data_IF_617510116301
#
_entry.id   IF_617510116301
#
_cell.length_a   1.000
_cell.length_b   1.000
_cell.length_c   1.000
_cell.angle_alpha   90.00
_cell.angle_beta   90.00
_cell.angle_gamma   90.00
#
_symmetry.space_group_name_H-M   'P 1'
#
loop_
_entity.id
_entity.type
_entity.pdbx_description
1 polymer ?
#
# COMPACT_ATOMS: atom_id res chain seq x y z
N UNK A 1 0.36 2.70 12.92
CA UNK A 1 0.20 2.51 11.11
C UNK A 1 -0.37 3.05 11.07
N UNK A 2 -1.50 2.08 11.26
CA UNK A 2 -3.35 1.49 11.05
C UNK A 2 -4.17 2.89 11.18
N UNK A 3 -3.90 3.88 11.94
CA UNK A 3 -4.50 5.50 11.41
C UNK A 3 -4.46 6.20 10.23
N UNK A 4 -3.80 5.41 9.48
CA UNK A 4 -3.37 6.25 7.83
C UNK A 4 -3.55 5.00 7.04
N UNK A 5 -4.32 4.26 7.30
CA UNK A 5 -4.58 3.29 6.29
C UNK A 5 -5.93 2.98 6.05
N UNK A 6 -6.74 3.25 4.94
CA UNK A 6 -7.90 2.55 4.62
C UNK A 6 -8.11 1.58 3.34
N UNK A 7 -8.95 0.63 4.19
CA UNK A 7 -8.34 -0.66 3.31
C UNK A 7 -10.33 -1.19 3.16
N UNK A 8 -11.20 -0.60 3.46
CA UNK A 8 -12.81 -0.60 3.10
C UNK A 8 -13.23 0.70 2.18
N UNK A 9 -13.33 -0.36 1.06
CA UNK A 9 -13.57 0.74 -0.33
C UNK A 9 -13.24 2.18 -0.14
N UNK A 10 -12.05 2.55 -0.14
CA UNK A 10 -11.73 3.81 0.47
C UNK A 10 -12.06 4.83 -0.64
N UNK A 11 -12.58 4.97 -1.53
CA UNK A 11 -13.36 5.48 -2.06
C UNK A 11 -15.16 5.70 -2.14
N UNK A 12 -15.22 4.36 -1.49
CA UNK A 12 -16.96 3.75 -2.11
C UNK A 12 -17.40 2.70 -3.06
N UNK A 13 -15.72 2.86 -3.72
CA UNK A 13 -16.18 2.44 -5.12
C UNK A 13 -15.85 0.19 -4.76
N UNK A 14 -16.93 -0.13 -5.43
CA UNK A 14 -16.17 -1.90 -5.73
C UNK A 14 -15.41 -2.12 -6.38
N UNK A 15 -14.61 -3.74 -6.08
CA UNK A 15 -13.82 -4.45 -6.77
C UNK A 15 -14.25 -4.39 -8.59
N UNK A 16 -15.30 -4.47 -8.20
CA UNK A 16 -16.52 -4.39 -10.02
C UNK A 16 -16.59 -3.86 -10.53
N UNK A 17 -16.28 -2.21 -9.93
CA UNK A 17 -16.98 -0.89 -10.31
C UNK A 17 -15.51 -0.58 -11.31
N UNK A 18 -16.28 -0.23 -12.84
CA UNK A 18 -15.26 0.32 -14.04
C UNK A 18 -16.21 1.75 -14.33
N UNK A 19 -15.38 2.31 -14.61
CA UNK A 19 -15.65 4.17 -15.12
C UNK A 19 -15.30 3.75 -16.68
N UNK A 20 -15.57 4.91 -17.87
CA UNK A 20 -15.14 4.46 -18.93
C UNK A 20 -13.67 4.42 -19.66
N UNK A 21 -13.60 3.76 -20.32
CA UNK A 21 -11.96 3.44 -20.97
C UNK A 21 -11.36 4.50 -21.59
N UNK A 22 -12.26 5.65 -21.83
CA UNK A 22 -11.28 6.88 -22.30
C UNK A 22 -12.05 8.61 -21.46
N UNK A 23 -11.09 9.12 -21.16
CA UNK A 23 -10.86 9.99 -20.60
C UNK A 23 -11.59 11.47 -21.23
N UNK A 24 -12.17 12.06 -19.91
CA UNK A 24 -13.20 12.73 -20.81
C UNK A 24 -13.37 14.19 -20.07
N UNK A 25 -13.94 15.25 -20.58
CA UNK A 25 -13.51 16.39 -19.79
C UNK A 25 -13.77 16.29 -18.34
N UNK A 26 -13.21 16.75 -17.50
CA UNK A 26 -13.76 16.73 -15.74
C UNK A 26 -13.69 15.63 -15.56
N UNK A 27 -13.26 14.20 -15.94
CA UNK A 27 -12.73 13.34 -15.72
C UNK A 27 -11.86 13.28 -14.53
N UNK A 28 -11.96 12.06 -13.31
CA UNK A 28 -10.86 11.79 -12.62
C UNK A 28 -9.95 10.11 -13.15
N UNK A 29 -8.71 9.65 -12.76
CA UNK A 29 -8.37 8.28 -12.95
C UNK A 29 -8.68 7.59 -11.86
N UNK A 30 -9.15 6.42 -11.96
CA UNK A 30 -9.62 5.04 -11.47
C UNK A 30 -8.92 3.98 -11.52
N UNK A 31 -7.98 3.52 -10.14
CA UNK A 31 -7.50 2.57 -10.52
C UNK A 31 -8.58 0.90 -9.80
N UNK A 32 -8.35 0.43 -11.01
CA UNK A 32 -9.44 -0.95 -10.61
C UNK A 32 -8.85 -2.11 -10.97
N UNK A 33 -9.62 -3.18 -10.69
CA UNK A 33 -9.35 -4.63 -10.69
C UNK A 33 -8.72 -5.07 -12.06
N UNK A 34 -9.46 -4.41 -12.38
CA UNK A 34 -9.82 -4.24 -14.68
C UNK A 34 -8.70 -3.47 -14.79
N UNK A 35 -7.69 -2.91 -14.42
CA UNK A 35 -7.23 -1.98 -15.01
C UNK A 35 -7.53 -0.13 -14.73
N UNK A 36 -6.73 0.88 -15.48
CA UNK A 36 -7.23 2.30 -15.73
C UNK A 36 -8.78 2.72 -16.41
N UNK A 37 -9.55 3.41 -15.66
CA UNK A 37 -10.55 3.80 -16.21
C UNK A 37 -10.80 5.32 -15.72
N UNK A 38 -12.15 6.06 -15.94
CA UNK A 38 -11.97 7.68 -15.84
C UNK A 38 -13.54 7.31 -15.29
N UNK A 39 -13.75 8.09 -14.19
CA UNK A 39 -15.18 8.84 -13.76
C UNK A 39 -15.17 10.12 -13.51
N UNK A 40 -16.69 10.78 -13.22
CA UNK A 40 -16.62 12.15 -13.00
C UNK A 40 -16.32 11.67 -10.91
N UNK A 41 -15.90 13.48 -10.64
CA UNK A 41 -15.68 13.27 -8.85
C UNK A 41 -16.71 13.31 -8.21
N UNK A 42 -18.19 13.38 -8.49
CA UNK A 42 -19.25 13.47 -7.79
C UNK A 42 -19.58 11.97 -7.58
N UNK A 43 -18.96 10.50 -8.51
CA UNK A 43 -19.31 9.41 -8.45
C UNK A 43 -18.31 9.08 -7.00
N UNK A 44 -17.37 9.59 -6.13
CA UNK A 44 -17.07 9.12 -5.25
C UNK A 44 -18.03 8.96 -3.99
N UNK A 45 -18.39 7.84 -3.23
CA UNK A 45 -19.32 7.92 -2.39
C UNK A 45 -18.50 8.19 -1.05
N UNK A 46 -17.46 8.70 -0.34
CA UNK A 46 -16.83 9.02 0.44
C UNK A 46 -14.91 8.96 0.40
N UNK A 47 -14.54 10.12 1.76
CA UNK A 47 -13.03 10.11 1.94
C UNK A 47 -13.19 11.12 -0.01
N UNK A 48 -13.59 11.74 -0.41
CA UNK A 48 -13.53 12.73 -1.39
C UNK A 48 -11.95 14.01 -1.14
N UNK A 49 -12.01 14.53 -0.13
CA UNK A 49 -10.96 15.08 0.25
C UNK A 49 -9.65 14.31 0.40
N UNK A 50 -9.68 13.17 0.42
CA UNK A 50 -8.25 12.69 -0.36
C UNK A 50 -7.69 12.83 -1.86
N UNK A 51 -8.81 13.05 -2.78
CA UNK A 51 -8.88 13.18 -4.14
C UNK A 51 -7.53 14.22 -4.58
N UNK A 52 -7.74 15.18 -4.06
CA UNK A 52 -6.38 15.91 -4.03
C UNK A 52 -5.10 15.84 -3.33
N UNK A 53 -4.85 14.63 -2.86
CA UNK A 53 -3.93 13.86 -2.22
C UNK A 53 -3.04 13.14 -2.99
N UNK A 54 -1.73 13.18 -2.54
CA UNK A 54 -0.71 12.52 -3.02
C UNK A 54 -0.76 11.45 -2.02
N UNK A 55 -1.16 10.08 -2.79
CA UNK A 55 -1.39 8.80 -1.61
C UNK A 55 -0.74 7.34 -2.47
N UNK A 56 -0.35 6.27 -1.25
CA UNK A 56 0.11 5.51 -1.86
C UNK A 56 -1.43 4.37 -2.02
N UNK A 57 -0.94 3.40 -3.18
CA UNK A 57 -2.10 2.19 -3.03
C UNK A 57 -1.21 0.92 -3.17
N UNK A 58 -1.79 -0.02 -2.31
CA UNK A 58 -1.35 -1.12 -2.10
C UNK A 58 -2.20 -2.23 -2.60
N UNK A 59 -1.64 -3.94 -3.40
CA UNK A 59 -3.06 -4.70 -3.50
C UNK A 59 -3.29 -4.80 -2.16
N UNK A 60 -4.63 -5.34 -2.22
CA UNK A 60 -4.89 -5.58 -1.10
C UNK A 60 -5.30 -7.58 -0.73
N UNK A 61 -5.08 -7.94 -2.40
CA UNK A 61 -4.70 -9.58 -2.05
C UNK A 61 -3.54 -9.55 -2.03
N UNK A 62 -3.13 -10.63 -0.86
CA UNK A 62 -1.67 -11.13 -0.69
C UNK A 62 -1.96 -12.36 -1.77
N UNK A 63 -0.02 -12.15 -2.48
CA UNK A 63 -0.57 -13.34 -3.44
C UNK A 63 0.18 -14.63 -3.01
N UNK A 64 -0.45 -15.18 -3.81
CA UNK A 64 -0.42 -16.92 -3.20
C UNK A 64 -1.15 -17.31 -1.53
N UNK A 65 -1.97 -16.07 -1.54
CA UNK A 65 -2.64 -16.04 -0.26
C UNK A 65 -1.89 -15.83 1.28
N UNK A 66 -0.76 -15.53 1.26
CA UNK A 66 0.07 -15.12 2.27
C UNK A 66 0.92 -16.01 2.56
N UNK A 67 0.75 -17.49 1.89
CA UNK A 67 1.87 -18.82 2.19
C UNK A 67 3.00 -18.60 1.47
N UNK A 68 3.84 -18.69 1.88
CA UNK A 68 5.47 -19.23 1.26
C UNK A 68 5.79 -19.43 0.40
N UNK A 69 6.66 -19.17 -0.50
CA UNK A 69 6.67 -19.84 -1.78
C UNK A 69 7.51 -21.39 -1.43
N UNK A 70 8.16 -21.57 -2.96
CA UNK A 70 9.33 -22.73 -2.96
C UNK A 70 10.63 -22.88 -1.82
N UNK A 71 10.82 -21.40 -1.85
CA UNK A 71 12.00 -21.02 -0.80
C UNK A 71 11.65 -20.56 0.58
N UNK A 72 10.47 -20.57 0.76
CA UNK A 72 10.47 -20.15 2.07
C UNK A 72 9.93 -18.83 2.48
N UNK A 73 9.51 -17.95 1.22
CA UNK A 73 9.77 -16.89 1.08
C UNK A 73 7.97 -16.21 1.11
N UNK A 74 7.87 -15.08 2.16
CA UNK A 74 6.52 -14.90 1.42
C UNK A 74 6.19 -13.42 0.57
N UNK A 75 5.56 -13.65 -0.37
CA UNK A 75 5.43 -12.05 -1.14
C UNK A 75 4.42 -11.16 -0.41
N UNK A 76 4.45 -10.16 0.36
CA UNK A 76 3.40 -9.54 1.24
C UNK A 76 3.59 -8.18 0.38
N UNK A 77 2.67 -7.62 0.26
CA UNK A 77 2.10 -6.04 -0.53
C UNK A 77 2.88 -6.24 -1.85
N UNK A 78 2.44 -7.27 -3.35
CA UNK A 78 2.97 -7.51 -3.95
C UNK A 78 2.94 -6.03 -5.30
N UNK A 79 2.46 -5.40 -5.04
CA UNK A 79 2.27 -3.87 -5.73
C UNK A 79 2.29 -2.91 -5.22
N UNK A 80 2.98 -1.79 -4.80
CA UNK A 80 2.58 -0.50 -4.62
C UNK A 80 2.88 0.69 -5.61
N UNK A 81 2.06 1.60 -5.45
CA UNK A 81 2.24 2.62 -6.50
C UNK A 81 2.03 3.74 -5.62
N UNK A 82 2.79 5.11 -6.25
CA UNK A 82 2.60 6.55 -5.76
C UNK A 82 1.24 6.87 -6.80
N UNK A 83 0.24 6.96 -6.38
CA UNK A 83 -1.09 7.86 -7.12
C UNK A 83 -0.84 9.84 -6.76
N UNK A 84 -1.22 10.17 -7.69
CA UNK A 84 -0.93 11.72 -7.89
C UNK A 84 -2.79 12.32 -7.18
N UNK A 85 -2.61 13.48 -6.96
CA UNK A 85 -3.85 14.32 -7.33
C UNK A 85 -4.74 14.01 -8.58
N UNK A 86 -5.70 13.64 -8.40
CA UNK A 86 -6.82 13.69 -9.21
C UNK A 86 -6.93 12.19 -9.58
N UNK A 87 -6.67 11.51 -8.41
CA UNK A 87 -6.51 9.60 -9.06
C UNK A 87 -7.40 9.37 -7.59
N UNK A 88 -7.99 7.72 -7.75
CA UNK A 88 -8.39 7.12 -6.94
C UNK A 88 -8.55 5.92 -7.15
N UNK A 89 -8.56 4.57 -6.24
CA UNK A 89 -8.64 3.20 -6.03
C UNK A 89 -10.34 2.61 -6.08
N UNK A 90 -10.42 1.46 -6.60
CA UNK A 90 -11.65 0.67 -5.82
C UNK A 90 -11.34 0.10 -4.55
N UNK A 91 -12.01 -0.81 -4.21
CA UNK A 91 -11.73 -1.97 -2.95
C UNK A 91 -10.73 -2.93 -3.41
N UNK A 92 -10.22 -3.16 -4.70
CA UNK A 92 -8.90 -4.26 -5.15
C UNK A 92 -7.84 -3.47 -4.42
N UNK A 93 -7.61 -2.00 -3.60
CA UNK A 93 -6.20 -1.92 -3.10
C UNK A 93 -6.65 -1.42 -1.93
N UNK A 94 -5.51 -1.34 -1.33
CA UNK A 94 -4.99 -0.53 -0.12
C UNK A 94 -5.05 1.02 0.08
N UNK A 95 -5.52 2.06 0.81
CA UNK A 95 -4.89 3.35 0.13
C UNK A 95 -3.90 3.57 1.49
N UNK A 96 -2.62 4.14 1.48
CA UNK A 96 -1.98 3.98 2.45
C UNK A 96 -1.44 5.58 2.23
N UNK A 97 -1.15 6.39 3.70
CA UNK A 97 -0.49 8.11 3.87
C UNK A 97 -0.67 8.86 2.71
N UNK A 98 -1.79 9.69 2.60
CA UNK A 98 -2.19 10.47 2.11
C UNK A 98 -1.77 11.72 3.28
N UNK A 99 -1.31 12.47 1.91
CA UNK A 99 -0.33 13.41 2.16
C UNK A 99 -0.22 14.49 0.73
N UNK A 100 -0.09 15.97 1.69
CA UNK A 100 0.09 16.83 0.25
C UNK A 100 1.22 17.18 -0.30
N UNK A 101 2.45 16.17 0.35
CA UNK A 101 3.51 16.84 -0.35
C UNK A 101 3.88 15.37 -1.36
N UNK A 102 4.39 15.58 -2.42
CA UNK A 102 4.94 14.30 -3.41
C UNK A 102 5.96 13.55 -2.84
N UNK A 103 7.24 14.65 -2.96
CA UNK A 103 8.04 13.58 -1.86
C UNK A 103 8.09 12.53 -0.59
N UNK A 104 6.81 13.03 0.30
CA UNK A 104 6.47 12.41 1.33
C UNK A 104 6.17 11.39 1.21
N UNK A 105 4.80 11.17 -0.01
CA UNK A 105 4.58 9.71 -0.93
C UNK A 105 5.26 8.91 -1.28
N UNK A 106 6.67 9.86 -1.99
CA UNK A 106 7.59 8.67 -2.39
C UNK A 106 8.53 7.91 -1.65
N UNK A 107 8.96 8.90 -0.50
CA UNK A 107 9.92 8.42 0.59
C UNK A 107 9.03 7.21 1.68
N UNK A 108 7.61 7.80 1.94
CA UNK A 108 6.55 6.24 2.13
C UNK A 108 6.48 5.25 1.31
N UNK A 109 6.40 5.35 0.45
CA UNK A 109 6.81 4.31 -0.49
C UNK A 109 8.12 3.46 -0.33
N UNK A 110 9.24 4.06 -0.29
CA UNK A 110 10.72 3.54 0.56
C UNK A 110 10.20 2.76 1.60
N UNK A 111 9.56 3.54 2.52
CA UNK A 111 9.60 2.64 3.80
C UNK A 111 8.81 1.44 3.14
N UNK A 112 7.18 1.14 2.85
CA UNK A 112 6.61 0.41 2.86
C UNK A 112 7.01 -0.68 1.81
N UNK A 113 7.99 -0.49 0.97
CA UNK A 113 8.76 -1.43 -0.01
C UNK A 113 9.99 -2.24 1.18
N UNK A 114 10.45 -1.96 2.18
CA UNK A 114 11.22 -2.57 3.12
C UNK A 114 10.99 -3.63 3.04
N UNK A 115 11.86 -4.90 3.52
CA UNK A 115 11.44 -6.06 3.88
C UNK A 115 11.07 -6.11 5.34
N UNK A 116 11.75 -4.67 6.41
CA UNK A 116 11.37 -4.76 7.40
C UNK A 116 10.37 -4.82 7.96
N UNK A 117 9.10 -3.51 6.91
CA UNK A 117 7.89 -3.50 7.16
C UNK A 117 7.22 -4.57 6.86
N UNK A 118 6.91 -5.32 5.49
CA UNK A 118 6.48 -6.42 5.27
C UNK A 118 6.80 -7.52 5.80
N UNK A 119 7.87 -7.79 6.79
CA UNK A 119 8.27 -8.96 7.69
C UNK A 119 6.98 -8.46 9.05
N UNK A 120 7.18 -7.13 9.64
CA UNK A 120 6.18 -6.78 10.70
C UNK A 120 4.56 -6.61 10.32
N UNK A 121 4.42 -6.78 8.94
CA UNK A 121 2.79 -6.87 8.28
C UNK A 121 2.45 -8.29 8.13
N UNK A 122 3.27 -9.12 7.70
CA UNK A 122 3.10 -10.61 7.61
C UNK A 122 2.79 -11.21 8.93
N UNK A 123 3.21 -10.39 10.43
CA UNK A 123 3.24 -10.99 11.33
C UNK A 123 1.31 -11.45 11.46
N UNK A 124 0.70 -10.65 10.92
CA UNK A 124 -0.61 -10.33 11.40
C UNK A 124 -1.17 -10.34 10.13
N UNK A 125 -0.70 -10.73 8.89
CA UNK A 125 -1.74 -11.01 7.56
C UNK A 125 -1.71 -12.64 8.27
N UNK A 126 -3.07 -13.28 8.31
CA UNK A 126 -3.60 -14.74 8.61
C UNK A 126 -4.16 -15.17 7.38
N UNK A 127 -4.48 -13.87 6.63
CA UNK A 127 -5.67 -14.17 5.68
C UNK A 127 -5.32 -13.74 4.37
N UNK A 128 -6.08 -13.98 3.12
CA UNK A 128 -5.91 -13.45 1.77
C UNK A 128 -5.60 -12.32 1.95
N UNK A 129 -6.34 -11.28 2.28
CA UNK A 129 -6.53 -9.95 2.32
C UNK A 129 -6.38 -9.34 3.62
N UNK A 130 -5.26 -7.88 3.45
CA UNK A 130 -4.72 -7.32 4.09
C UNK A 130 -5.86 -6.23 4.53
N UNK A 131 -5.81 -6.16 6.15
CA UNK A 131 -6.89 -5.25 6.38
C UNK A 131 -5.72 -4.27 7.36
N UNK A 132 -6.86 -3.14 8.05
CA UNK A 132 -6.20 -1.64 8.16
C UNK A 132 -5.65 -2.34 9.81
N UNK A 133 -6.09 -3.96 10.33
CA UNK A 133 -5.93 -4.00 11.80
C UNK A 133 -4.52 -4.70 11.46
N UNK A 134 -4.04 -5.12 10.23
CA UNK A 134 -2.59 -6.15 9.99
C UNK A 134 -1.42 -4.83 10.27
N UNK A 135 -1.75 -3.84 10.10
CA UNK A 135 -0.53 -2.74 10.14
C UNK A 135 -0.96 -2.56 11.35
N UNK A 136 -0.88 -3.07 12.41
CA UNK A 136 -0.99 -2.14 13.68
C UNK A 136 0.39 -2.69 14.65
N UNK A 137 1.28 -4.14 13.95
CA UNK A 137 2.63 -4.04 14.59
C UNK A 137 3.28 -3.40 13.52
N UNK A 138 3.22 -2.29 12.74
CA UNK A 138 4.23 -1.56 12.43
C UNK A 138 4.13 0.19 11.99
N UNK A 139 5.07 0.12 12.80
CA UNK A 139 5.37 1.54 13.67
C UNK A 139 5.48 2.82 12.64
N UNK A 140 4.28 4.24 12.90
CA UNK A 140 4.85 4.91 11.77
C UNK A 140 6.24 6.06 11.75
N UNK A 141 6.95 5.98 10.59
CA UNK A 141 8.12 6.65 10.12
C UNK A 141 8.12 8.43 9.71
N UNK A 142 8.77 8.35 10.42
CA UNK A 142 9.02 10.03 9.69
C UNK A 142 9.49 10.45 8.07
N UNK A 143 8.70 10.45 7.31
CA UNK A 143 8.83 10.71 5.90
C UNK A 143 9.23 11.69 5.19
N UNK A 144 10.11 13.18 5.85
CA UNK A 144 10.74 13.72 5.57
C UNK A 144 12.12 13.29 4.84
N UNK A 145 12.63 11.93 4.92
CA UNK A 145 13.78 11.30 4.09
C UNK A 145 13.05 9.86 3.84
N UNK A 146 13.40 8.97 3.01
CA UNK A 146 13.46 7.40 1.98
C UNK A 146 13.80 7.08 3.38
N UNK A 147 13.83 5.81 3.06
CA UNK A 147 14.06 4.38 4.41
C UNK A 147 14.67 3.38 3.71
N UNK A 148 15.28 3.01 3.91
CA UNK A 148 16.34 1.70 3.80
C UNK A 148 16.15 0.25 5.21
N UNK A 149 16.02 -0.64 4.07
CA UNK A 149 16.21 -1.64 5.44
C UNK A 149 17.22 -1.51 6.37
N UNK A 150 18.37 -1.59 5.88
CA UNK A 150 19.53 -0.81 7.24
C UNK A 150 19.35 0.17 8.21
N UNK A 151 18.66 1.15 7.20
CA UNK A 151 18.14 2.58 8.64
C UNK A 151 17.63 1.94 9.63
N UNK A 152 16.33 0.77 9.02
CA UNK A 152 15.62 0.45 9.84
C UNK A 152 16.44 -0.83 11.05
N UNK A 153 16.93 -1.44 10.17
CA UNK A 153 17.78 -2.36 11.63
C UNK A 153 18.71 -1.64 12.06
N UNK A 154 19.49 -0.34 11.89
CA UNK A 154 20.14 0.05 12.68
C UNK A 154 19.15 1.30 13.77
N UNK A 155 17.97 1.53 13.49
CA UNK A 155 16.66 2.55 14.07
C UNK A 155 16.24 1.39 15.29
N UNK A 156 15.94 0.42 15.28
CA UNK A 156 15.38 -0.55 16.05
C UNK A 156 16.28 -1.78 16.35
N UNK A 157 17.61 -1.41 16.44
CA UNK A 157 18.30 -2.35 17.18
C UNK A 157 18.98 -3.51 16.80
N UNK A 158 18.50 -4.11 15.56
CA UNK A 158 18.17 -5.56 15.43
C UNK A 158 19.51 -6.11 15.28
N UNK A 159 20.08 -7.46 15.38
CA UNK A 159 21.09 -8.22 15.65
C UNK A 159 20.95 -8.92 14.33
N UNK A 160 22.43 -9.55 13.82
CA UNK A 160 22.31 -10.36 12.35
C UNK A 160 21.89 -11.50 12.18
N UNK A 161 20.85 -12.26 13.67
CA UNK A 161 20.30 -13.66 13.95
C UNK A 161 19.13 -12.80 12.91
N UNK A 162 18.72 -11.60 13.60
CA UNK A 162 16.97 -11.32 13.60
C UNK A 162 17.20 -10.31 12.18
N UNK A 163 18.11 -9.78 11.52
CA UNK A 163 18.38 -9.68 9.96
C UNK A 163 18.11 -10.70 9.45
N UNK A 164 19.25 -11.38 9.28
CA UNK A 164 19.01 -12.80 8.53
C UNK A 164 17.81 -13.54 8.79
N UNK A 165 16.81 -13.06 9.66
CA UNK A 165 15.62 -14.04 9.94
C UNK A 165 14.57 -13.46 8.83
N UNK A 166 14.69 -11.64 9.28
CA UNK A 166 13.35 -10.85 8.11
C UNK A 166 13.65 -11.32 6.63
N UNK A 167 15.17 -11.67 6.32
CA UNK A 167 15.53 -11.87 4.78
C UNK A 167 15.26 -12.92 4.15
N UNK A 168 15.44 -14.06 5.41
CA UNK A 168 14.65 -15.65 4.75
C UNK A 168 13.14 -16.02 4.69
N UNK A 169 12.63 -14.76 5.52
CA UNK A 169 11.08 -14.95 5.45
C UNK A 169 10.38 -13.95 4.61
N UNK A 170 11.01 -13.07 4.09
CA UNK A 170 10.16 -11.71 2.74
C UNK A 170 11.06 -11.66 2.00
N UNK A 171 10.39 -12.34 0.43
CA UNK A 171 11.09 -11.88 -1.00
C UNK A 171 11.14 -10.53 -1.14
N UNK A 172 12.24 -9.98 -1.22
CA UNK A 172 12.68 -8.40 -1.94
C UNK A 172 11.99 -7.84 -2.90
N UNK A 173 11.07 -6.58 -2.77
CA UNK A 173 10.38 -6.32 -4.10
C UNK A 173 11.55 -5.50 -4.99
N UNK A 174 11.79 -5.40 -6.41
CA UNK A 174 11.91 -5.11 -7.17
C UNK A 174 11.49 -3.63 -7.77
#
# INVERSE_FOLDING_TARGET
MDSIVYSRKPFGLDNAYVGKQEPFSGSITLFGSQGLSYIKADEIIQNAHLLNKWKLIASKASAQGGRADSEGKRKVLPKIEVLPPGTICTESYLLLLPTSIEKEAENAASYVKTMFFRFLLSLKVITQNISKDSFSFVPLQDFSHPWTDEMLYEKYGLDENEISFIESMIRPME
#
